data_IF_323073902548
#
_entry.id   IF_323073902548
#
_cell.length_a   1.000
_cell.length_b   1.000
_cell.length_c   1.000
_cell.angle_alpha   90.00
_cell.angle_beta   90.00
_cell.angle_gamma   90.00
#
_symmetry.space_group_name_H-M   'P 1'
#
loop_
_entity.id
_entity.type
_entity.pdbx_description
1 polymer ?
#
# COMPACT_ATOMS: atom_id res chain seq x y z
N UNK A 1 5.43 -6.59 -18.35
CA UNK A 1 5.48 -8.29 -17.43
C UNK A 1 6.12 -7.81 -16.27
N UNK A 2 6.92 -6.60 -16.06
CA UNK A 2 7.79 -6.52 -14.93
C UNK A 2 9.24 -7.20 -14.68
N UNK A 3 9.79 -8.33 -15.76
CA UNK A 3 10.71 -8.83 -15.73
C UNK A 3 12.20 -7.59 -15.80
N UNK A 4 11.95 -7.02 -16.26
CA UNK A 4 13.04 -6.24 -16.29
C UNK A 4 13.26 -5.34 -14.82
N UNK A 5 12.63 -5.21 -13.83
CA UNK A 5 12.82 -5.49 -12.40
C UNK A 5 13.11 -6.27 -11.74
N UNK A 6 12.79 -7.94 -11.68
CA UNK A 6 13.02 -8.95 -11.63
C UNK A 6 11.34 -9.49 -11.26
N UNK A 7 10.58 -8.42 -11.49
CA UNK A 7 9.35 -9.02 -11.16
C UNK A 7 8.10 -9.80 -11.98
N UNK A 8 7.09 -10.25 -11.71
CA UNK A 8 6.18 -11.05 -12.88
C UNK A 8 4.80 -9.65 -12.51
N UNK A 9 4.17 -9.28 -13.07
CA UNK A 9 3.46 -8.28 -13.09
C UNK A 9 2.25 -8.68 -14.70
N UNK A 10 0.97 -8.69 -13.75
CA UNK A 10 -0.40 -9.19 -14.94
C UNK A 10 -1.30 -8.09 -14.77
N UNK A 11 -2.07 -7.97 -15.54
CA UNK A 11 -2.91 -7.06 -15.61
C UNK A 11 -4.51 -8.24 -15.40
N UNK A 12 -5.50 -7.21 -14.96
CA UNK A 12 -6.84 -7.35 -15.24
C UNK A 12 -7.85 -6.29 -15.27
N UNK A 13 -9.20 -6.58 -15.81
CA UNK A 13 -9.57 -5.17 -16.17
C UNK A 13 -10.83 -5.31 -14.79
N UNK A 14 -11.24 -3.83 -14.64
CA UNK A 14 -12.62 -3.68 -13.86
C UNK A 14 -13.21 -3.01 -14.78
N UNK A 15 -13.90 -3.74 -14.61
CA UNK A 15 -15.16 -3.07 -16.18
C UNK A 15 -16.47 -1.86 -15.43
N UNK A 16 -16.26 -2.29 -14.03
CA UNK A 16 -17.12 -0.92 -13.22
C UNK A 16 -16.45 -0.80 -12.04
N UNK A 17 -16.16 0.40 -11.63
CA UNK A 17 -15.62 0.44 -10.36
C UNK A 17 -16.81 0.24 -8.93
N UNK A 18 -16.75 -0.77 -8.73
CA UNK A 18 -17.86 -1.46 -7.82
C UNK A 18 -17.54 -1.87 -6.52
N UNK A 19 -16.30 -0.92 -6.25
CA UNK A 19 -16.15 -0.66 -4.60
C UNK A 19 -14.43 -1.61 -4.61
N UNK A 20 -14.03 -1.05 -3.62
CA UNK A 20 -12.37 -1.73 -3.48
C UNK A 20 -12.20 -3.60 -3.47
N UNK A 21 -13.51 -4.02 -2.93
CA UNK A 21 -13.16 -5.38 -2.07
C UNK A 21 -13.59 -5.97 -3.17
N UNK A 22 -13.91 -5.57 -4.52
CA UNK A 22 -14.14 -6.25 -5.69
C UNK A 22 -12.47 -6.75 -6.59
N UNK A 23 -11.81 -5.97 -6.18
CA UNK A 23 -10.29 -6.39 -6.03
C UNK A 23 -9.90 -8.03 -6.26
N UNK A 24 -10.64 -8.39 -4.79
CA UNK A 24 -10.16 -9.92 -4.51
C UNK A 24 -11.28 -10.47 -5.00
N UNK A 25 -12.17 -10.48 -5.57
CA UNK A 25 -13.36 -11.24 -6.79
C UNK A 25 -12.51 -11.37 -8.24
N UNK A 26 -12.24 -10.39 -8.49
CA UNK A 26 -10.92 -10.11 -9.86
C UNK A 26 -9.87 -10.54 -9.70
N UNK A 27 -9.44 -10.61 -8.56
CA UNK A 27 -8.05 -11.37 -8.34
C UNK A 27 -8.07 -13.03 -7.57
N UNK A 28 -9.03 -13.61 -7.63
CA UNK A 28 -9.43 -14.61 -6.89
C UNK A 28 -8.34 -15.63 -7.62
N UNK A 29 -8.06 -15.85 -8.67
CA UNK A 29 -7.50 -16.68 -9.74
C UNK A 29 -5.53 -16.45 -9.24
N UNK A 30 -5.72 -15.52 -8.99
CA UNK A 30 -4.01 -14.58 -9.46
C UNK A 30 -3.48 -15.00 -7.57
N UNK A 31 -5.12 -14.96 -6.60
CA UNK A 31 -4.79 -15.23 -5.41
C UNK A 31 -4.29 -16.38 -5.07
N UNK A 32 -5.34 -17.64 -5.23
CA UNK A 32 -5.07 -18.90 -5.02
C UNK A 32 -5.01 -19.08 -3.58
N UNK A 33 -4.64 -19.85 -3.19
CA UNK A 33 -3.64 -19.96 -1.68
C UNK A 33 -3.04 -19.18 -0.79
N UNK A 34 -2.64 -18.27 -1.69
CA UNK A 34 -1.97 -17.41 -1.31
C UNK A 34 -2.26 -16.23 -0.14
N UNK A 35 -1.22 -15.65 0.56
CA UNK A 35 -1.17 -14.20 1.49
C UNK A 35 -1.36 -13.14 0.47
N UNK A 36 -2.05 -12.15 0.64
CA UNK A 36 -2.26 -11.44 -0.66
C UNK A 36 -1.73 -9.55 -0.11
N UNK A 37 -1.35 -8.98 -0.41
CA UNK A 37 -1.20 -7.56 -0.18
C UNK A 37 -2.54 -6.34 -1.07
N UNK A 38 -2.91 -5.78 -0.62
CA UNK A 38 -3.71 -4.78 -1.50
C UNK A 38 -3.07 -3.68 -1.38
N UNK A 39 -3.01 -2.66 -2.23
CA UNK A 39 -2.30 -1.04 -2.37
C UNK A 39 -3.51 -0.48 -3.10
N UNK A 40 -3.59 0.73 -2.70
CA UNK A 40 -4.86 1.99 -3.75
C UNK A 40 -3.48 2.21 -4.58
N UNK A 41 -3.36 2.46 -5.34
CA UNK A 41 -2.81 3.21 -6.47
C UNK A 41 -2.13 4.84 -6.64
N UNK A 42 -3.32 5.24 -5.52
CA UNK A 42 -3.40 6.77 -5.16
C UNK A 42 -2.92 7.01 -3.90
N UNK A 43 -2.39 5.80 -2.98
CA UNK A 43 -2.15 6.23 -1.49
C UNK A 43 0.04 6.00 -1.74
N UNK A 44 0.61 7.29 -1.68
CA UNK A 44 1.60 7.28 -0.99
C UNK A 44 2.31 7.19 0.38
N UNK A 45 3.05 6.24 0.59
CA UNK A 45 3.50 6.11 2.22
C UNK A 45 5.31 6.45 1.84
N UNK A 46 5.57 7.52 3.05
CA UNK A 46 7.76 7.66 3.53
C UNK A 46 7.28 7.72 4.76
N UNK A 47 8.49 7.34 4.88
CA UNK A 47 9.21 7.16 6.61
C UNK A 47 9.97 6.01 6.97
N UNK A 48 10.53 5.66 8.30
CA UNK A 48 11.04 4.66 8.99
C UNK A 48 9.79 3.23 8.91
N UNK A 49 9.54 3.12 8.11
CA UNK A 49 8.48 1.83 8.69
C UNK A 49 8.58 0.40 7.87
N UNK A 50 9.22 -0.61 8.74
CA UNK A 50 9.60 -1.93 8.15
C UNK A 50 8.34 -3.15 7.57
N UNK A 51 7.78 -2.71 6.89
CA UNK A 51 6.42 -3.22 5.85
C UNK A 51 6.60 -4.35 6.15
N UNK A 52 7.81 -4.81 4.88
CA UNK A 52 8.98 -5.84 4.70
C UNK A 52 8.65 -6.77 6.10
N UNK A 53 8.64 -6.28 7.43
CA UNK A 53 9.07 -7.77 8.24
C UNK A 53 7.60 -7.80 8.72
N UNK A 54 6.81 -7.50 8.50
CA UNK A 54 5.33 -7.26 8.57
C UNK A 54 4.66 -8.58 8.04
N UNK A 55 4.97 -8.08 6.66
CA UNK A 55 4.53 -8.85 5.63
C UNK A 55 5.12 -10.32 5.63
N UNK A 56 6.37 -10.38 5.98
CA UNK A 56 7.09 -11.74 6.42
C UNK A 56 6.72 -12.20 7.22
N UNK A 57 6.67 -11.91 8.84
CA UNK A 57 5.94 -12.32 9.46
C UNK A 57 4.08 -12.48 9.58
N UNK A 58 3.52 -12.17 8.68
CA UNK A 58 2.23 -12.29 8.63
C UNK A 58 1.75 -13.96 8.12
N UNK A 59 1.22 -14.55 9.41
CA UNK A 59 0.59 -15.92 9.54
C UNK A 59 -0.77 -16.26 8.98
N UNK A 60 -1.27 -15.26 9.00
CA UNK A 60 -2.56 -15.38 8.47
C UNK A 60 -4.19 -14.14 9.15
N UNK A 61 -4.97 -14.07 8.99
CA UNK A 61 -6.22 -13.18 9.33
C UNK A 61 -5.89 -12.00 8.07
N UNK A 62 -6.31 -11.10 8.94
CA UNK A 62 -6.30 -9.23 8.27
C UNK A 62 -5.35 -8.22 9.26
N UNK A 63 -4.83 -7.85 8.58
CA UNK A 63 -3.64 -6.70 9.36
C UNK A 63 -4.07 -5.13 8.13
N UNK A 64 -4.24 -4.34 8.72
CA UNK A 64 -4.45 -2.96 8.11
C UNK A 64 -3.57 -2.15 8.95
N UNK A 65 -3.49 -0.67 8.37
CA UNK A 65 -2.47 0.31 8.84
C UNK A 65 -3.42 1.38 9.29
N UNK A 66 -3.71 1.86 10.31
CA UNK A 66 -4.24 3.28 10.98
C UNK A 66 -3.58 4.07 11.46
N UNK A 67 -3.34 5.04 10.61
CA UNK A 67 -3.20 6.58 10.53
C UNK A 67 -3.91 7.59 11.04
N UNK A 68 -3.12 8.59 11.83
CA UNK A 68 -4.06 9.50 12.60
C UNK A 68 -4.26 11.03 11.97
N UNK A 69 -5.17 10.82 11.30
CA UNK A 69 -5.55 12.19 10.85
C UNK A 69 -6.77 13.09 11.24
N UNK A 70 -6.61 14.41 10.36
CA UNK A 70 -7.93 15.47 11.21
C UNK A 70 -8.76 15.25 10.61
N UNK A 71 -9.17 14.75 9.35
CA UNK A 71 -10.82 14.53 9.04
C UNK A 71 -10.83 13.20 8.83
N UNK A 72 -11.23 12.26 10.21
CA UNK A 72 -11.31 11.06 9.81
C UNK A 72 -12.67 10.09 9.15
N UNK A 73 -13.69 11.29 9.19
CA UNK A 73 -14.91 10.96 8.29
C UNK A 73 -15.06 10.93 7.19
N UNK A 74 -13.67 11.06 6.51
CA UNK A 74 -13.52 10.98 5.09
C UNK A 74 -13.15 8.97 4.73
N UNK A 75 -12.84 8.15 5.46
CA UNK A 75 -12.28 7.34 5.38
C UNK A 75 -13.29 6.05 6.57
N UNK A 76 -12.72 5.15 6.19
CA UNK A 76 -12.54 3.95 7.21
C UNK A 76 -12.02 4.23 8.42
N UNK A 77 -13.00 4.51 9.72
CA UNK A 77 -12.36 4.58 11.48
C UNK A 77 -12.14 3.82 12.00
N UNK A 78 -11.13 3.73 12.42
CA UNK A 78 -11.18 2.09 13.58
C UNK A 78 -11.00 2.75 15.19
N UNK A 79 -12.20 1.78 15.77
CA UNK A 79 -11.66 2.52 17.37
C UNK A 79 -11.13 1.37 17.83
N UNK A 80 -10.39 1.92 19.09
CA UNK A 80 -9.76 0.87 20.02
C UNK A 80 -10.07 1.03 21.45
N UNK A 81 -10.06 -0.02 21.67
CA UNK A 81 -10.36 -0.48 23.73
C UNK A 81 -9.00 0.26 24.41
N UNK A 82 -9.10 0.50 25.69
CA UNK A 82 -8.06 1.08 26.36
C UNK A 82 -6.91 -0.01 26.42
N UNK A 83 -6.90 -1.25 26.13
CA UNK A 83 -5.61 -2.10 25.85
C UNK A 83 -5.10 -2.20 24.38
N UNK A 84 -5.94 -1.24 23.47
CA UNK A 84 -5.06 -0.91 22.11
C UNK A 84 -5.60 -1.91 21.57
N UNK A 85 -7.09 -2.65 21.36
CA UNK A 85 -7.11 -3.48 20.99
C UNK A 85 -8.35 -3.16 20.19
N UNK A 86 -8.60 -3.64 18.75
CA UNK A 86 -9.69 -3.37 17.78
C UNK A 86 -10.96 -3.43 18.38
N UNK A 87 -12.06 -2.59 18.53
CA UNK A 87 -13.40 -2.48 18.94
C UNK A 87 -14.58 -2.62 18.04
N UNK A 88 -14.02 -1.56 16.73
CA UNK A 88 -14.96 -1.38 15.73
C UNK A 88 -14.46 -0.66 14.56
N UNK A 89 -15.11 -0.87 13.42
CA UNK A 89 -14.70 -0.11 12.22
C UNK A 89 -15.81 0.06 11.04
N UNK A 90 -15.66 1.39 10.98
CA UNK A 90 -17.30 2.06 10.35
C UNK A 90 -16.51 2.77 8.90
N UNK A 91 -17.58 2.75 7.93
CA UNK A 91 -16.81 3.69 6.74
C UNK A 91 -17.88 4.53 6.87
N UNK A 92 -16.66 5.76 6.70
CA UNK A 92 -17.35 7.23 7.16
C UNK A 92 -18.56 7.60 7.84
N UNK A 93 -18.29 7.18 8.88
CA UNK A 93 -18.90 7.62 10.14
C UNK A 93 -19.22 9.09 10.18
N UNK A 94 -20.53 9.43 10.34
CA UNK A 94 -20.72 10.85 10.56
C UNK A 94 -20.62 11.81 11.93
N UNK A 95 -19.94 10.40 12.94
CA UNK A 95 -19.44 10.62 13.95
C UNK A 95 -18.53 9.95 14.70
N UNK A 96 -16.92 10.40 14.34
CA UNK A 96 -16.15 9.14 14.29
C UNK A 96 -15.70 9.00 15.80
N UNK A 97 -15.57 7.50 16.43
CA UNK A 97 -15.42 7.16 17.55
C UNK A 97 -13.83 7.28 17.93
N UNK A 98 -13.18 7.61 16.88
CA UNK A 98 -11.00 7.79 16.72
C UNK A 98 -10.46 8.76 15.42
N UNK A 99 -9.33 9.19 15.69
CA UNK A 99 -8.81 9.96 14.99
C UNK A 99 -8.19 8.88 13.62
N UNK A 100 -8.35 7.81 13.92
CA UNK A 100 -7.52 6.71 13.13
C UNK A 100 -8.37 6.43 11.50
N UNK A 101 -8.13 6.93 10.49
CA UNK A 101 -8.51 5.99 9.65
C UNK A 101 -7.32 5.36 9.46
N UNK A 102 -8.30 4.16 8.62
CA UNK A 102 -7.91 2.92 7.71
C UNK A 102 -6.98 3.08 6.42
N UNK A 103 -5.79 3.18 5.90
CA UNK A 103 -5.28 3.79 4.93
C UNK A 103 -5.42 2.64 4.12
N UNK A 104 -4.76 2.70 2.51
CA UNK A 104 -4.99 2.26 1.43
C UNK A 104 -4.20 1.37 1.52
N UNK A 105 -3.82 0.50 2.15
CA UNK A 105 -2.70 -0.85 2.55
C UNK A 105 -3.11 -1.68 3.53
N UNK A 106 -3.51 -2.92 3.22
CA UNK A 106 -3.96 -4.13 3.82
C UNK A 106 -3.09 -5.49 2.91
N UNK A 107 -3.13 -6.53 4.47
CA UNK A 107 -2.21 -7.36 4.25
C UNK A 107 -3.66 -8.65 4.55
N UNK A 108 -4.12 -9.23 3.78
CA UNK A 108 -4.98 -10.65 4.18
C UNK A 108 -3.87 -12.10 3.97
N UNK A 109 -4.84 -13.06 4.47
CA UNK A 109 -4.65 -14.13 3.96
C UNK A 109 -5.99 -14.49 2.93
N UNK A 110 -5.82 -15.77 2.38
CA UNK A 110 -6.53 -16.69 1.15
C UNK A 110 -8.14 -16.23 1.52
N UNK A 111 -8.23 -16.56 2.88
CA UNK A 111 -9.66 -16.36 3.18
C UNK A 111 -11.07 -14.70 1.85
N UNK A 112 -10.08 -13.81 2.20
CA UNK A 112 -10.57 -12.31 1.66
C UNK A 112 -11.14 -12.55 0.47
N UNK A 113 -10.96 -13.96 -0.68
CA UNK A 113 -11.42 -14.00 -1.84
C UNK A 113 -12.67 -14.58 -1.91
N UNK A 114 -13.28 -15.06 -0.98
CA UNK A 114 -14.24 -15.81 -0.17
C UNK A 114 -14.93 -14.55 0.46
N UNK A 115 -14.63 -14.24 1.86
CA UNK A 115 -15.30 -12.98 2.44
C UNK A 115 -15.63 -11.63 0.91
N UNK A 116 -14.92 -11.14 0.12
CA UNK A 116 -15.42 -10.42 -0.78
C UNK A 116 -16.27 -10.80 -1.77
N UNK A 117 -16.62 -12.34 -1.98
CA UNK A 117 -17.33 -12.77 -2.65
C UNK A 117 -18.98 -12.89 -1.80
N UNK A 118 -18.56 -12.93 -0.92
CA UNK A 118 -20.05 -12.38 -0.27
C UNK A 118 -20.45 -11.69 0.65
N UNK A 119 -19.75 -10.32 0.20
CA UNK A 119 -20.29 -8.83 0.39
C UNK A 119 -21.43 -9.00 -0.41
N UNK A 120 -22.09 -7.56 -0.03
CA UNK A 120 -23.09 -7.15 -0.24
C UNK A 120 -22.82 -5.97 -0.70
N UNK A 121 -23.68 -5.32 -1.64
CA UNK A 121 -23.31 -3.76 -1.70
C UNK A 121 -23.85 -3.27 -0.39
N UNK A 122 -22.56 -1.72 -0.59
CA UNK A 122 -23.53 -0.70 0.69
C UNK A 122 -24.33 -0.09 0.16
N UNK A 123 -24.96 0.72 1.02
CA UNK A 123 -25.92 2.00 0.66
C UNK A 123 -25.35 2.64 -0.29
N UNK A 124 -24.15 2.71 -1.02
CA UNK A 124 -23.36 3.48 -1.90
C UNK A 124 -23.47 2.80 -3.37
N UNK A 125 -23.90 1.41 -3.26
CA UNK A 125 -23.84 0.45 -4.20
C UNK A 125 -22.47 -0.06 -4.27
N UNK A 126 -21.26 0.04 -3.52
CA UNK A 126 -19.86 -0.34 -3.64
C UNK A 126 -20.22 -1.67 -2.86
N UNK A 127 -18.95 -2.17 -3.23
CA UNK A 127 -18.58 -3.72 -1.99
C UNK A 127 -17.11 -3.15 -1.61
N UNK A 128 -17.42 -2.61 -0.17
CA UNK A 128 -16.44 -1.91 0.67
C UNK A 128 -15.09 -2.54 1.31
N UNK A 129 -14.06 -2.45 1.38
CA UNK A 129 -13.14 -2.81 2.04
C UNK A 129 -13.44 -2.46 3.33
N UNK A 130 -14.09 -2.02 4.00
CA UNK A 130 -14.51 -2.25 5.85
C UNK A 130 -15.25 -2.99 6.09
N UNK A 131 -16.17 -3.38 5.41
CA UNK A 131 -17.10 -4.62 5.44
C UNK A 131 -16.30 -6.59 5.10
N UNK A 132 -14.62 -6.35 4.22
CA UNK A 132 -13.89 -7.34 4.70
C UNK A 132 -13.47 -7.33 5.92
N UNK A 133 -12.84 -5.92 6.24
CA UNK A 133 -12.36 -5.73 7.47
C UNK A 133 -13.25 -6.29 9.03
N UNK A 134 -14.34 -5.89 8.86
CA UNK A 134 -15.88 -5.89 9.54
C UNK A 134 -15.76 -7.26 9.78
N UNK A 135 -16.01 -8.58 8.76
CA UNK A 135 -15.90 -10.08 8.72
C UNK A 135 -14.64 -10.72 9.41
N UNK A 136 -13.34 -10.11 8.88
CA UNK A 136 -12.07 -10.57 9.66
C UNK A 136 -12.27 -10.04 11.49
N UNK A 137 -12.84 -8.87 11.61
CA UNK A 137 -12.88 -8.32 12.76
C UNK A 137 -13.96 -9.38 14.08
N UNK A 138 -14.97 -9.59 13.48
CA UNK A 138 -15.80 -10.76 14.32
C UNK A 138 -15.73 -11.92 14.04
N UNK A 139 -14.39 -12.56 13.56
CA UNK A 139 -13.92 -13.32 13.56
C UNK A 139 -12.47 -13.65 14.67
N UNK A 140 -12.48 -12.24 14.88
CA UNK A 140 -11.07 -11.76 16.13
C UNK A 140 -9.85 -12.43 15.33
N UNK A 141 -9.62 -11.96 13.97
CA UNK A 141 -8.82 -12.01 13.15
C UNK A 141 -8.15 -10.46 12.57
N UNK A 142 -8.68 -9.44 12.82
CA UNK A 142 -8.52 -8.35 12.04
C UNK A 142 -7.61 -7.92 13.13
N UNK A 143 -6.17 -7.91 12.76
CA UNK A 143 -5.30 -6.58 13.81
C UNK A 143 -5.13 -5.42 12.92
N UNK A 144 -4.98 -4.08 13.34
CA UNK A 144 -4.53 -2.92 13.36
C UNK A 144 -3.27 -2.23 13.97
N UNK A 145 -1.98 -2.24 12.67
CA UNK A 145 -0.96 -1.59 13.07
C UNK A 145 -1.27 -0.22 12.82
N UNK A 146 -0.89 0.65 13.55
CA UNK A 146 -0.82 2.17 14.15
C UNK A 146 0.66 2.84 13.55
N UNK A 147 0.54 3.41 12.37
CA UNK A 147 1.41 4.37 11.93
C UNK A 147 1.84 5.41 12.78
N UNK A 148 3.15 5.31 13.66
CA UNK A 148 3.50 6.97 13.95
C UNK A 148 3.77 7.90 13.39
N UNK A 149 3.60 8.63 14.52
CA UNK A 149 4.23 10.50 13.54
C UNK A 149 5.23 10.59 12.37
N UNK A 150 6.18 9.53 12.58
CA UNK A 150 7.36 9.63 11.61
C UNK A 150 6.75 9.09 10.21
N UNK A 151 5.89 8.72 10.20
CA UNK A 151 5.37 8.48 8.89
C UNK A 151 4.67 9.37 8.14
N UNK A 152 4.50 9.72 7.02
CA UNK A 152 3.49 10.74 6.12
C UNK A 152 2.85 8.97 5.03
N UNK A 153 1.69 9.70 5.18
CA UNK A 153 0.51 9.05 4.65
C UNK A 153 0.10 10.30 3.62
N UNK A 154 -0.07 10.13 2.33
CA UNK A 154 -0.60 11.16 1.52
C UNK A 154 -1.70 10.11 0.45
N UNK A 155 -2.76 10.51 0.41
CA UNK A 155 -3.90 10.59 -0.47
C UNK A 155 -3.69 11.49 -1.17
N UNK A 156 -4.10 11.15 -2.69
CA UNK A 156 -3.69 11.68 -3.77
C UNK A 156 -5.00 12.12 -4.74
N UNK A 157 -6.09 12.05 -3.74
CA UNK A 157 -7.65 12.27 -4.22
C UNK A 157 -8.05 13.74 -4.46
N UNK A 158 -7.28 14.88 -4.06
CA UNK A 158 -7.60 16.05 -4.36
C UNK A 158 -6.59 16.67 -5.27
N UNK A 159 -6.88 17.86 -6.43
CA UNK A 159 -5.95 18.85 -6.83
C UNK A 159 -4.87 19.51 -5.66
N UNK A 160 -5.51 19.87 -4.73
CA UNK A 160 -4.73 20.61 -3.89
C UNK A 160 -3.67 19.13 -2.82
N UNK A 161 -4.33 17.83 -2.31
CA UNK A 161 -3.65 17.36 -2.05
C UNK A 161 -2.40 16.07 -3.13
N UNK A 162 -2.82 16.20 -4.17
CA UNK A 162 -1.62 16.00 -4.94
C UNK A 162 -0.48 16.89 -5.10
N UNK A 163 -0.84 18.05 -5.40
CA UNK A 163 0.35 19.38 -5.52
C UNK A 163 1.19 19.11 -3.78
N UNK A 164 0.29 19.08 -2.49
CA UNK A 164 0.86 18.76 -1.40
C UNK A 164 1.92 17.60 -1.44
N UNK A 165 1.35 16.36 -1.94
CA UNK A 165 2.39 15.30 -2.55
C UNK A 165 3.96 15.49 -3.10
N UNK A 166 3.36 16.90 -4.31
CA UNK A 166 4.50 16.40 -5.08
C UNK A 166 5.58 17.21 -4.23
N UNK A 167 4.87 18.12 -3.53
CA UNK A 167 5.86 19.28 -2.85
C UNK A 167 6.68 18.34 -1.80
N UNK A 168 6.01 17.83 -1.03
CA UNK A 168 6.82 16.32 -0.02
C UNK A 168 7.64 15.95 -0.42
N UNK A 169 7.65 15.39 -2.07
CA UNK A 169 8.62 14.64 -2.38
C UNK A 169 9.48 15.33 -2.78
N UNK A 170 9.38 16.36 -3.71
CA UNK A 170 10.34 17.17 -3.84
C UNK A 170 11.44 17.66 -3.12
N UNK A 171 10.62 17.92 -1.74
CA UNK A 171 11.84 18.50 -0.89
C UNK A 171 12.63 17.53 0.13
N UNK A 172 11.88 16.58 -0.21
CA UNK A 172 13.10 15.16 0.61
C UNK A 172 14.04 15.12 -0.47
N UNK A 173 13.69 14.45 -1.56
CA UNK A 173 14.70 14.48 -2.77
C UNK A 173 15.73 15.20 -2.32
N UNK A 174 15.38 16.78 -3.49
CA UNK A 174 16.40 17.94 -3.36
C UNK A 174 17.34 17.96 -2.15
N UNK A 175 16.75 17.77 -0.33
CA UNK A 175 17.76 17.96 0.50
C UNK A 175 18.88 16.10 0.38
N UNK A 176 18.39 15.06 0.27
CA UNK A 176 19.34 13.77 0.74
C UNK A 176 19.82 13.77 -0.72
N UNK A 177 19.47 14.19 -1.76
CA UNK A 177 19.80 13.35 -3.08
C UNK A 177 19.60 12.04 -3.60
N UNK A 178 18.84 11.74 -3.15
CA UNK A 178 17.82 10.55 -2.98
C UNK A 178 16.54 10.50 -3.30
N UNK A 179 16.12 9.38 -4.51
CA UNK A 179 15.19 9.02 -5.07
C UNK A 179 13.93 8.45 -4.06
N UNK A 180 12.45 8.53 -4.38
CA UNK A 180 11.46 8.36 -3.44
C UNK A 180 10.73 7.54 -4.70
N UNK A 181 10.91 6.05 -4.21
CA UNK A 181 10.22 4.89 -5.34
C UNK A 181 10.60 5.07 -6.27
N UNK A 182 12.32 4.79 -6.79
CA UNK A 182 12.70 4.60 -7.71
C UNK A 182 12.99 3.01 -7.69
N UNK A 183 12.26 2.34 -8.16
CA UNK A 183 11.75 1.02 -8.96
C UNK A 183 13.29 -0.11 -9.10
N UNK A 184 14.10 1.10 -10.16
CA UNK A 184 15.29 0.09 -10.62
C UNK A 184 16.45 -0.12 -9.39
N UNK A 185 16.59 1.04 -8.67
CA UNK A 185 17.28 1.08 -7.30
C UNK A 185 16.60 0.40 -6.56
N UNK A 186 15.48 -0.04 -6.43
CA UNK A 186 14.71 -0.83 -5.41
C UNK A 186 14.84 -2.37 -5.51
N UNK A 187 14.87 -2.69 -6.59
CA UNK A 187 15.26 -4.08 -7.90
C UNK A 187 16.41 -4.59 -7.26
N UNK A 188 17.33 -3.32 -7.40
CA UNK A 188 19.08 -3.67 -7.53
C UNK A 188 19.46 -3.84 -6.24
N UNK A 189 19.12 -2.92 -4.77
CA UNK A 189 19.19 -3.64 -3.99
C UNK A 189 18.77 -4.78 -3.18
N UNK A 190 17.35 -4.57 -3.41
CA UNK A 190 16.54 -6.39 -3.26
C UNK A 190 17.16 -7.37 -3.63
N UNK A 191 18.11 -7.28 -4.77
CA UNK A 191 18.30 -8.53 -5.39
C UNK A 191 17.59 -8.90 -6.25
N UNK A 192 16.61 -8.52 -6.89
CA UNK A 192 15.25 -8.94 -7.80
C UNK A 192 15.96 -8.97 -8.91
N UNK A 193 17.47 -8.00 -9.66
CA UNK A 193 18.13 -7.86 -10.53
C UNK A 193 19.44 -7.48 -9.87
N UNK A 194 20.48 -8.24 -10.99
CA UNK A 194 22.10 -8.21 -11.14
C UNK A 194 22.59 -7.16 -11.76
N UNK A 195 24.02 -6.89 -11.53
CA UNK A 195 24.67 -6.19 -12.03
C UNK A 195 24.54 -5.91 -13.81
N UNK A 196 24.03 -7.07 -14.06
CA UNK A 196 24.39 -6.93 -16.03
C UNK A 196 23.04 -6.21 -16.19
N UNK A 197 21.87 -6.94 -15.10
CA UNK A 197 20.77 -6.50 -16.09
C UNK A 197 19.82 -5.11 -15.82
N UNK A 198 21.29 -4.15 -14.10
CA UNK A 198 21.08 -3.35 -14.12
C UNK A 198 21.25 -2.07 -15.12
N UNK A 199 22.65 -2.92 -15.76
CA UNK A 199 23.86 -1.77 -16.87
C UNK A 199 23.23 -2.34 -17.66
N UNK A 200 21.76 -3.05 -18.63
CA UNK A 200 21.49 -3.32 -19.47
C UNK A 200 20.24 -2.35 -19.29
N UNK A 201 19.38 -1.92 -17.90
CA UNK A 201 18.42 -0.84 -17.98
C UNK A 201 19.09 0.52 -18.38
N UNK A 202 20.50 0.83 -18.05
CA UNK A 202 20.81 2.01 -17.99
C UNK A 202 21.33 2.59 -19.30
N UNK A 203 21.94 1.40 -20.38
CA UNK A 203 21.81 1.32 -21.57
C UNK A 203 21.36 2.00 -22.30
N UNK A 204 20.05 1.63 -21.91
CA UNK A 204 18.51 2.25 -23.14
C UNK A 204 17.57 2.88 -22.29
N UNK A 205 18.31 4.09 -21.04
CA UNK A 205 17.66 5.01 -20.70
C UNK A 205 18.77 6.38 -21.49
N UNK A 206 17.43 7.28 -21.46
CA UNK A 206 18.16 8.44 -22.16
C UNK A 206 19.47 9.10 -21.17
N UNK A 207 19.89 10.14 -21.67
CA UNK A 207 21.18 10.65 -20.96
C UNK A 207 20.16 12.07 -20.13
N UNK A 208 19.64 11.47 -18.52
CA UNK A 208 18.98 12.74 -17.84
C UNK A 208 19.55 12.61 -16.07
N UNK A 209 18.58 13.30 -15.65
CA UNK A 209 19.17 13.44 -14.01
C UNK A 209 18.65 11.83 -13.24
N UNK A 210 17.84 11.00 -13.61
CA UNK A 210 17.59 10.01 -13.53
C UNK A 210 18.53 8.91 -13.72
N UNK A 211 18.98 8.91 -15.15
CA UNK A 211 19.84 7.77 -15.55
C UNK A 211 21.53 7.96 -14.23
N UNK A 212 21.68 9.29 -14.46
CA UNK A 212 22.90 9.72 -13.45
C UNK A 212 22.85 9.13 -12.17
N UNK A 213 21.79 9.68 -11.68
CA UNK A 213 21.27 8.66 -9.90
C UNK A 213 21.71 7.15 -9.94
N UNK A 214 20.74 6.77 -11.13
CA UNK A 214 20.93 5.21 -10.76
C UNK A 214 22.83 4.73 -11.22
N UNK A 215 23.43 5.24 -11.86
CA UNK A 215 24.43 5.29 -11.99
C UNK A 215 25.10 5.67 -10.48
N UNK A 216 25.21 6.47 -9.94
CA UNK A 216 25.33 6.58 -8.21
C UNK A 216 25.36 5.59 -7.49
N UNK A 217 23.82 4.87 -7.99
CA UNK A 217 23.41 4.40 -6.88
C UNK A 217 24.06 2.56 -7.40
N UNK A 218 24.14 2.35 -8.83
CA UNK A 218 25.19 1.30 -9.19
C UNK A 218 26.40 1.16 -8.48
N UNK A 219 27.15 2.04 -8.39
CA UNK A 219 28.45 2.52 -7.54
C UNK A 219 28.60 2.42 -5.98
N UNK A 220 27.54 2.74 -5.60
CA UNK A 220 27.25 2.52 -3.87
C UNK A 220 26.81 0.85 -3.83
N UNK A 221 26.41 0.86 -4.16
CA UNK A 221 25.73 -1.06 -4.25
C UNK A 221 27.02 -1.76 -4.79
N UNK A 222 27.40 -1.84 -5.39
CA UNK A 222 28.90 -2.38 -5.74
C UNK A 222 30.19 -2.27 -4.71
N UNK A 223 30.01 -1.54 -3.80
CA UNK A 223 31.07 -0.48 -3.28
C UNK A 223 32.45 -0.22 -3.82
N UNK A 224 31.84 0.41 -4.93
CA UNK A 224 32.91 1.15 -6.50
C UNK A 224 33.06 2.61 -5.90
#
# INVERSE_FOLDING_TARGET
NGNHLGLNISYKIQEKPSGIAQAFIIGEEFIGNDHVVLILGDNIFYGVYDFLRHARQFQGGALVFGYYVSDPQRYGVVEFDEAGRVVSIEEKPKQPKSNYAVTGLYIYDSRVAEIARNLKPSGRGELEITDVNKAYLEKGLLRVEKLGRGIAWLDTGTHESMLDAANFISTIEKRQGQKIACLEEIAYRMRFINRQQMVALLEKMADNDYKKYLLEVTREVDGL
#
